data_IF_097979325089
#
_entry.id   IF_097979325089
#
_cell.length_a   1.000
_cell.length_b   1.000
_cell.length_c   1.000
_cell.angle_alpha   90.00
_cell.angle_beta   90.00
_cell.angle_gamma   90.00
#
_symmetry.space_group_name_H-M   'P 1'
#
loop_
_entity.id
_entity.type
_entity.pdbx_description
1 polymer ?
#
# COMPACT_ATOMS: atom_id res chain seq x y z
N UNK A 1 -11.66 -18.31 15.21
CA UNK A 1 -10.87 -17.48 14.45
C UNK A 1 -9.86 -17.30 15.33
N UNK A 2 -8.84 -17.24 14.69
CA UNK A 2 -8.01 -15.94 15.64
C UNK A 2 -7.59 -14.90 14.77
N UNK A 3 -8.21 -13.76 15.10
CA UNK A 3 -7.98 -12.32 14.86
C UNK A 3 -6.66 -11.65 14.45
N UNK A 4 -6.07 -12.24 15.26
CA UNK A 4 -4.40 -11.43 15.97
C UNK A 4 -3.54 -11.87 14.55
N UNK A 5 -3.69 -13.44 14.16
CA UNK A 5 -3.38 -14.07 12.96
C UNK A 5 -3.64 -13.35 11.65
N UNK A 6 -4.73 -13.43 11.44
CA UNK A 6 -5.83 -12.63 10.26
C UNK A 6 -4.94 -11.11 10.06
N UNK A 7 -5.35 -10.28 11.53
CA UNK A 7 -4.79 -9.05 10.88
C UNK A 7 -3.47 -9.02 10.70
N UNK A 8 -2.12 -10.00 11.19
CA UNK A 8 -0.74 -10.08 10.70
C UNK A 8 -0.43 -10.04 9.51
N UNK A 9 -1.62 -11.42 8.75
CA UNK A 9 -1.50 -11.59 7.38
C UNK A 9 -2.10 -10.48 6.37
N UNK A 10 -3.19 -9.69 6.79
CA UNK A 10 -3.73 -8.34 6.09
C UNK A 10 -2.66 -7.36 6.00
N UNK A 11 -1.40 -7.16 7.48
CA UNK A 11 -0.94 -5.91 7.90
C UNK A 11 0.57 -6.55 6.42
N UNK A 12 0.86 -8.10 6.66
CA UNK A 12 1.54 -8.94 5.37
C UNK A 12 1.51 -8.31 3.95
N UNK A 13 0.43 -8.90 3.73
CA UNK A 13 0.02 -8.66 2.18
C UNK A 13 0.20 -6.99 2.00
N UNK A 14 -0.22 -6.03 2.80
CA UNK A 14 -0.18 -4.91 2.91
C UNK A 14 0.79 -4.23 2.48
N UNK A 15 2.00 -4.54 3.40
CA UNK A 15 3.25 -4.57 3.46
C UNK A 15 3.65 -4.94 2.00
N UNK A 16 3.84 -6.09 1.88
CA UNK A 16 4.27 -6.96 0.25
C UNK A 16 3.70 -6.29 -0.75
N UNK A 17 2.27 -5.70 -0.81
CA UNK A 17 1.84 -4.99 -1.79
C UNK A 17 2.40 -3.62 -2.00
N UNK A 18 2.74 -2.77 -0.73
CA UNK A 18 3.51 -1.51 -0.66
C UNK A 18 4.94 -1.60 -1.83
N UNK A 19 6.19 -3.25 -1.32
CA UNK A 19 6.99 -2.67 -1.57
C UNK A 19 7.18 -3.14 -3.14
N UNK A 20 5.83 -4.30 -3.53
CA UNK A 20 5.41 -4.38 -4.89
C UNK A 20 5.21 -3.23 -6.05
N UNK A 21 4.56 -1.76 -5.23
CA UNK A 21 4.09 -1.11 -6.26
C UNK A 21 5.53 -0.09 -6.41
N UNK A 22 6.61 -0.05 -5.16
CA UNK A 22 8.12 0.29 -5.35
C UNK A 22 8.90 -0.13 -6.54
N UNK A 23 8.45 -1.31 -6.27
CA UNK A 23 9.24 -2.07 -7.53
C UNK A 23 8.54 -1.89 -8.74
N UNK A 24 7.29 -1.99 -8.94
CA UNK A 24 6.85 -1.69 -10.30
C UNK A 24 7.13 -0.20 -10.67
N UNK A 25 7.35 0.94 -10.05
CA UNK A 25 7.25 2.05 -10.19
C UNK A 25 8.81 2.46 -10.46
N UNK A 26 9.83 1.63 -9.63
CA UNK A 26 11.28 1.74 -10.37
C UNK A 26 11.72 1.54 -11.74
N UNK A 27 10.58 0.55 -11.98
CA UNK A 27 10.78 -0.23 -13.57
C UNK A 27 9.90 0.41 -14.65
N UNK A 28 9.40 1.18 -14.09
CA UNK A 28 8.99 2.07 -15.16
C UNK A 28 9.60 3.08 -15.79
N UNK A 29 9.89 2.88 -17.29
CA UNK A 29 10.46 3.97 -17.73
C UNK A 29 10.67 4.93 -17.71
N UNK A 30 11.53 6.05 -17.56
CA UNK A 30 11.55 7.31 -16.96
C UNK A 30 10.96 8.13 -17.65
N UNK A 31 9.45 8.98 -17.90
CA UNK A 31 9.28 9.11 -19.01
C UNK A 31 10.01 10.22 -19.69
N UNK A 32 9.33 11.46 -18.99
CA UNK A 32 9.95 12.74 -19.61
C UNK A 32 11.49 13.07 -18.65
N UNK A 33 11.97 12.32 -17.94
CA UNK A 33 12.84 12.17 -16.76
C UNK A 33 12.82 13.22 -15.98
N UNK A 34 11.58 13.90 -15.88
CA UNK A 34 11.26 14.87 -14.13
C UNK A 34 11.64 14.15 -13.07
N UNK A 35 11.52 12.57 -12.80
CA UNK A 35 10.88 12.11 -11.98
C UNK A 35 9.47 12.31 -11.24
N UNK A 36 8.59 12.32 -12.02
CA UNK A 36 7.21 12.70 -11.43
C UNK A 36 6.73 11.40 -10.91
N UNK A 37 7.10 10.05 -11.82
CA UNK A 37 6.76 8.92 -11.43
C UNK A 37 7.07 8.88 -9.58
N UNK A 38 7.83 9.30 -8.99
CA UNK A 38 8.07 8.81 -7.57
C UNK A 38 7.21 10.20 -6.59
N UNK A 39 6.13 11.11 -7.40
CA UNK A 39 4.98 11.67 -6.47
C UNK A 39 3.60 10.01 -6.52
N UNK A 40 3.32 9.62 -7.15
CA UNK A 40 3.02 8.18 -6.58
C UNK A 40 3.62 7.29 -5.80
N UNK A 41 4.95 7.50 -5.10
CA UNK A 41 5.10 6.65 -4.21
C UNK A 41 4.66 7.43 -2.69
N UNK A 42 4.25 9.00 -2.78
CA UNK A 42 4.00 9.65 -1.88
C UNK A 42 2.78 8.92 -0.98
N UNK A 43 1.79 8.86 -2.01
CA UNK A 43 0.41 8.45 -1.54
C UNK A 43 0.29 7.10 -1.08
N UNK A 44 0.87 6.38 -1.62
CA UNK A 44 0.99 5.00 -1.40
C UNK A 44 2.02 4.17 0.19
N UNK A 45 3.09 5.41 0.25
CA UNK A 45 3.83 5.74 1.68
C UNK A 45 3.07 6.01 2.75
N UNK A 46 2.31 6.72 2.70
CA UNK A 46 0.91 7.42 3.06
C UNK A 46 0.51 6.06 3.99
N UNK A 47 -0.49 5.61 3.06
CA UNK A 47 -1.33 4.47 3.13
C UNK A 47 -0.70 3.63 4.22
N UNK A 48 0.31 2.96 3.61
CA UNK A 48 1.27 2.48 4.46
C UNK A 48 2.07 2.59 6.01
N UNK A 49 2.16 4.11 6.26
CA UNK A 49 2.72 4.74 7.37
C UNK A 49 1.26 4.34 8.40
N UNK A 50 0.12 4.96 7.85
CA UNK A 50 -1.05 5.27 8.33
C UNK A 50 -1.78 3.69 8.90
N UNK A 51 -1.93 3.09 7.66
CA UNK A 51 -2.64 2.14 7.91
C UNK A 51 -1.93 0.58 8.39
N UNK A 52 -0.80 0.57 7.36
CA UNK A 52 0.16 -1.05 7.85
C UNK A 52 1.09 -0.64 8.95
N UNK A 53 1.66 0.26 9.17
CA UNK A 53 2.76 0.08 10.18
C UNK A 53 1.74 0.20 12.14
N UNK A 54 1.00 0.81 12.12
CA UNK A 54 0.14 0.70 13.29
C UNK A 54 -0.72 -0.49 12.88
N UNK A 55 -0.66 -1.32 12.35
CA UNK A 55 -1.44 -2.41 12.55
C UNK A 55 -0.49 -3.78 12.76
N UNK A 56 0.76 -3.67 12.31
CA UNK A 56 1.73 -4.14 13.37
C UNK A 56 2.21 -3.76 14.03
N UNK A 57 2.26 -2.82 14.84
CA UNK A 57 2.56 -2.25 16.02
C UNK A 57 1.38 -2.98 17.18
N UNK A 58 0.08 -2.92 16.53
CA UNK A 58 -1.19 -2.94 17.52
C UNK A 58 -1.26 -5.15 17.73
N UNK A 59 -0.61 -5.55 16.80
CA UNK A 59 -0.47 -7.03 16.36
C UNK A 59 0.86 -7.06 17.42
N UNK A 60 1.57 -6.61 17.36
CA UNK A 60 3.11 -7.18 18.00
C UNK A 60 2.35 -7.16 19.21
N UNK A 61 2.19 -5.69 19.73
CA UNK A 61 1.53 -5.57 21.09
C UNK A 61 0.13 -6.64 21.76
N UNK A 62 -0.29 -7.51 20.81
CA UNK A 62 -1.35 -8.31 21.21
C UNK A 62 -2.99 -7.57 21.22
N UNK A 63 -2.98 -6.15 21.12
CA UNK A 63 -4.11 -5.42 21.58
C UNK A 63 -4.81 -5.35 20.31
N UNK A 64 -6.05 -5.20 20.93
CA UNK A 64 -7.30 -5.01 19.54
C UNK A 64 -7.61 -5.70 18.07
N UNK A 65 -7.39 -6.91 18.31
CA UNK A 65 -7.57 -8.03 17.40
C UNK A 65 -8.49 -7.92 15.99
N UNK A 66 -9.86 -7.20 16.91
CA UNK A 66 -10.54 -7.05 15.82
C UNK A 66 -10.55 -5.69 15.30
N UNK A 67 -10.31 -4.84 16.08
CA UNK A 67 -10.15 -3.52 15.36
C UNK A 67 -8.61 -3.51 14.25
N UNK A 68 -7.60 -4.15 14.89
CA UNK A 68 -6.11 -4.31 13.99
C UNK A 68 -6.69 -4.97 12.39
N UNK A 69 -7.82 -5.82 12.48
CA UNK A 69 -8.26 -6.73 11.58
C UNK A 69 -8.86 -5.44 10.10
N UNK A 70 -10.20 -5.07 11.10
CA UNK A 70 -10.91 -4.03 10.26
C UNK A 70 -10.22 -3.02 9.89
N UNK A 71 -9.19 -2.17 10.92
CA UNK A 71 -8.43 -0.92 10.08
C UNK A 71 -6.93 -1.50 8.81
N UNK A 72 -6.37 -2.61 9.58
CA UNK A 72 -5.74 -3.17 7.86
C UNK A 72 -6.49 -3.71 6.91
N UNK A 73 -8.15 -3.76 6.76
CA UNK A 73 -8.83 -3.84 5.63
C UNK A 73 -9.16 -2.80 4.75
N UNK A 74 -9.38 -1.71 6.11
CA UNK A 74 -10.00 -0.71 5.21
C UNK A 74 -8.25 -0.13 4.65
N UNK A 75 -7.22 -0.21 4.91
CA UNK A 75 -6.24 -0.06 4.38
C UNK A 75 -5.80 -0.47 3.07
N UNK A 76 -6.14 -1.68 3.57
CA UNK A 76 -6.06 -2.70 1.58
C UNK A 76 -7.12 -2.24 0.86
N UNK A 77 -8.21 -1.82 1.10
CA UNK A 77 -8.78 -1.51 0.13
C UNK A 77 -8.89 -0.06 -0.32
N UNK A 78 -8.32 1.14 0.68
CA UNK A 78 -7.70 2.64 0.04
C UNK A 78 -6.69 2.26 -0.44
N UNK A 79 -5.90 0.93 -0.57
CA UNK A 79 -4.53 0.91 -1.44
C UNK A 79 -4.64 0.46 -2.54
N UNK A 80 -5.45 -0.53 -2.64
CA UNK A 80 -5.98 -1.29 -3.96
C UNK A 80 -6.70 -0.13 -4.87
N UNK A 81 -7.43 0.82 -4.27
CA UNK A 81 -8.13 2.16 -5.06
C UNK A 81 -7.13 3.09 -6.06
N UNK A 82 -6.11 3.06 -4.81
CA UNK A 82 -5.39 4.34 -5.42
C UNK A 82 -4.13 3.73 -6.37
N UNK A 83 -4.34 2.76 -6.19
CA UNK A 83 -3.30 1.51 -7.28
C UNK A 83 -3.73 1.73 -8.31
N UNK A 84 -4.93 1.26 -8.59
CA UNK A 84 -6.06 0.80 -9.33
C UNK A 84 -5.88 2.05 -10.45
N UNK A 85 -6.26 3.59 -9.69
CA UNK A 85 -6.03 4.88 -10.66
C UNK A 85 -4.40 5.32 -10.77
N UNK A 86 -3.51 4.48 -10.44
CA UNK A 86 -2.27 4.96 -10.71
C UNK A 86 -2.03 3.41 -11.92
N UNK A 87 -2.41 3.07 -12.17
CA UNK A 87 -2.31 1.73 -13.19
C UNK A 87 -3.10 2.58 -14.39
N UNK A 88 -4.13 3.03 -14.11
CA UNK A 88 -4.73 3.89 -15.48
C UNK A 88 -4.15 5.04 -15.93
N UNK A 89 -3.32 5.71 -15.15
CA UNK A 89 -2.55 6.92 -15.96
C UNK A 89 -1.01 6.34 -15.72
N UNK A 90 -0.74 5.27 -15.38
CA UNK A 90 0.95 5.00 -16.47
C UNK A 90 0.78 4.52 -17.73
N UNK A 91 -0.27 4.15 -18.21
CA UNK A 91 -0.47 3.84 -19.70
C UNK A 91 -0.77 4.82 -21.04
N UNK A 92 -1.26 5.80 -20.13
CA UNK A 92 -2.06 7.86 -21.13
C UNK A 92 -0.37 8.49 -20.90
N UNK A 93 0.89 8.36 -20.20
CA UNK A 93 1.39 9.00 -20.13
C UNK A 93 2.52 8.91 -20.99
N UNK A 94 2.99 7.67 -21.84
CA UNK A 94 3.66 7.50 -23.23
C UNK A 94 3.35 7.96 -24.52
N UNK A 95 1.72 8.45 -24.32
CA UNK A 95 1.30 9.31 -26.03
C UNK A 95 1.51 11.09 -26.42
N UNK A 96 1.83 11.28 -25.62
CA UNK A 96 2.07 12.61 -25.77
C UNK A 96 3.43 13.07 -25.63
#
# INVERSE_FOLDING_TARGET
MNFRKIAAFVAATGTLFWLYTFYFIAHVPQGDGSGFQWLAVFPLGMIFAFFFLPAWLLVAIGRLPRFTMVFGLCGLIAFAIIWAQLLGEFPRAQLH
#
